data_IF_975116942082
#
_entry.id   IF_975116942082
#
_cell.length_a   1.000
_cell.length_b   1.000
_cell.length_c   1.000
_cell.angle_alpha   90.00
_cell.angle_beta   90.00
_cell.angle_gamma   90.00
#
_symmetry.space_group_name_H-M   'P 1'
#
loop_
_entity.id
_entity.type
_entity.pdbx_description
1 polymer ?
#
# COMPACT_ATOMS: atom_id res chain seq x y z
N UNK A 1 18.12 25.35 -10.01
CA UNK A 1 19.15 24.00 -10.80
C UNK A 1 18.55 22.98 -11.37
N UNK A 2 18.33 22.81 -12.39
CA UNK A 2 16.97 22.12 -12.97
C UNK A 2 17.84 20.38 -12.56
N UNK A 3 17.00 19.87 -11.50
CA UNK A 3 17.20 18.33 -11.07
C UNK A 3 16.93 17.33 -12.32
N UNK A 4 18.46 17.49 -12.87
CA UNK A 4 18.47 15.89 -13.95
C UNK A 4 18.01 14.61 -13.48
N UNK A 5 16.69 14.10 -13.61
CA UNK A 5 16.64 13.02 -13.07
C UNK A 5 17.13 11.68 -13.72
N UNK A 6 18.03 10.67 -12.89
CA UNK A 6 18.43 9.65 -13.48
C UNK A 6 17.72 8.42 -13.71
N UNK A 7 17.06 8.46 -14.91
CA UNK A 7 16.07 7.66 -15.01
C UNK A 7 16.61 6.18 -14.96
N UNK A 8 17.65 5.45 -15.06
CA UNK A 8 18.42 4.67 -15.18
C UNK A 8 18.46 4.25 -13.12
N UNK A 9 18.89 5.09 -12.55
CA UNK A 9 18.79 4.75 -11.11
C UNK A 9 17.34 4.43 -10.46
N UNK A 10 16.65 5.56 -11.33
CA UNK A 10 14.86 4.85 -10.85
C UNK A 10 14.93 3.71 -11.53
N UNK A 11 14.92 2.98 -12.73
CA UNK A 11 14.42 2.14 -12.52
C UNK A 11 15.15 0.92 -12.10
N UNK A 12 16.26 0.94 -11.32
CA UNK A 12 17.30 0.64 -10.33
C UNK A 12 16.36 0.08 -8.99
N UNK A 13 15.76 1.06 -8.30
CA UNK A 13 14.89 1.57 -7.51
C UNK A 13 13.75 1.00 -7.51
N UNK A 14 13.09 0.83 -8.68
CA UNK A 14 12.02 0.35 -8.76
C UNK A 14 11.85 -1.42 -9.26
N UNK A 15 12.76 -1.84 -9.74
CA UNK A 15 13.60 -2.88 -9.67
C UNK A 15 13.44 -3.79 -8.29
N UNK A 16 14.04 -3.10 -7.23
CA UNK A 16 14.53 -3.34 -6.03
C UNK A 16 13.43 -3.50 -5.23
N UNK A 17 12.22 -2.41 -5.28
CA UNK A 17 11.02 -2.67 -4.44
C UNK A 17 9.87 -3.57 -5.29
N UNK A 18 10.15 -3.78 -6.39
CA UNK A 18 9.61 -4.98 -7.09
C UNK A 18 10.19 -6.33 -6.01
N UNK A 19 11.41 -6.57 -6.18
CA UNK A 19 11.89 -7.59 -5.37
C UNK A 19 12.48 -8.72 -6.57
N UNK A 20 12.93 -7.69 -7.57
CA UNK A 20 13.05 -8.27 -8.50
C UNK A 20 14.44 -8.24 -9.16
N UNK A 21 14.91 -9.60 -9.12
CA UNK A 21 16.55 -9.51 -9.73
C UNK A 21 16.80 -9.40 -11.54
N UNK A 22 18.10 -8.82 -11.27
CA UNK A 22 18.40 -8.39 -12.31
C UNK A 22 18.21 -9.08 -14.15
N UNK A 23 18.54 -10.55 -13.48
CA UNK A 23 18.44 -11.28 -14.08
C UNK A 23 16.87 -11.60 -15.06
N UNK A 24 16.18 -12.03 -13.53
CA UNK A 24 14.28 -11.75 -14.09
C UNK A 24 14.01 -10.54 -14.86
N UNK A 25 14.36 -9.30 -14.87
CA UNK A 25 14.23 -8.27 -15.98
C UNK A 25 14.75 -8.45 -17.02
N UNK A 26 16.22 -8.62 -17.19
CA UNK A 26 17.14 -9.41 -18.45
C UNK A 26 16.00 -10.02 -19.44
N UNK A 27 15.69 -11.12 -18.56
CA UNK A 27 14.92 -12.20 -19.14
C UNK A 27 13.08 -11.61 -19.41
N UNK A 28 12.42 -10.58 -18.76
CA UNK A 28 11.43 -10.02 -19.06
C UNK A 28 11.64 -8.75 -20.77
N UNK A 29 12.43 -8.60 -20.95
CA UNK A 29 13.13 -7.66 -22.30
C UNK A 29 13.60 -8.38 -22.88
N UNK A 30 13.49 -9.81 -23.02
CA UNK A 30 14.46 -10.59 -24.09
C UNK A 30 15.89 -11.16 -23.95
N UNK A 31 15.67 -12.16 -25.23
CA UNK A 31 16.99 -12.68 -25.58
C UNK A 31 18.41 -12.14 -25.41
N UNK A 32 18.93 -10.41 -26.24
CA UNK A 32 19.25 -9.82 -26.03
C UNK A 32 19.97 -8.83 -24.50
N UNK A 33 18.84 -9.42 -24.13
CA UNK A 33 19.51 -8.81 -22.72
C UNK A 33 19.91 -9.40 -21.59
N UNK A 34 20.93 -9.22 -20.46
CA UNK A 34 21.46 -10.00 -19.38
C UNK A 34 21.93 -9.06 -18.45
N UNK A 35 22.29 -9.82 -17.20
CA UNK A 35 22.12 -9.32 -16.53
C UNK A 35 23.43 -8.28 -16.04
N UNK A 36 24.61 -8.02 -16.94
CA UNK A 36 25.70 -7.05 -17.66
C UNK A 36 24.96 -5.69 -18.11
N UNK A 37 24.35 -5.74 -18.88
CA UNK A 37 23.30 -5.09 -19.92
C UNK A 37 22.70 -4.39 -18.65
N UNK A 38 21.50 -4.87 -17.75
CA UNK A 38 20.97 -4.25 -17.13
C UNK A 38 21.24 -3.37 -16.24
N UNK A 39 22.48 -3.88 -15.76
CA UNK A 39 23.54 -3.15 -14.55
C UNK A 39 24.11 -1.88 -15.08
N UNK A 40 24.19 -2.08 -16.82
CA UNK A 40 25.05 -0.69 -17.43
C UNK A 40 23.21 0.25 -18.20
N UNK A 41 22.49 -0.45 -17.72
CA UNK A 41 21.01 0.35 -17.95
C UNK A 41 20.82 1.10 -17.07
N UNK A 42 21.20 0.81 -15.55
CA UNK A 42 21.04 0.95 -14.87
C UNK A 42 21.83 2.28 -14.31
N UNK A 43 22.93 2.36 -14.87
CA UNK A 43 23.95 3.59 -14.81
C UNK A 43 23.50 4.29 -15.53
N UNK A 44 22.69 4.86 -16.76
CA UNK A 44 22.58 5.52 -17.97
C UNK A 44 21.62 6.70 -16.93
N UNK A 45 22.30 7.86 -17.23
CA UNK A 45 21.27 9.20 -16.71
C UNK A 45 20.15 9.32 -17.24
N UNK A 46 20.24 9.14 -18.54
CA UNK A 46 19.29 8.88 -19.62
C UNK A 46 19.08 7.58 -20.92
N UNK A 47 17.72 7.45 -20.65
CA UNK A 47 17.80 6.25 -21.62
C UNK A 47 16.84 6.51 -23.00
N UNK A 48 16.77 6.20 -24.05
CA UNK A 48 16.30 6.15 -25.56
C UNK A 48 14.80 5.82 -24.94
N UNK A 49 14.01 6.63 -25.05
CA UNK A 49 12.23 6.49 -25.03
C UNK A 49 11.64 4.90 -25.54
N UNK A 50 12.39 4.25 -26.45
CA UNK A 50 11.47 3.06 -26.50
C UNK A 50 12.10 2.09 -25.77
N UNK A 51 13.20 2.03 -25.07
CA UNK A 51 13.70 0.95 -24.30
C UNK A 51 13.00 1.34 -22.80
N UNK A 52 13.14 2.52 -22.58
CA UNK A 52 12.41 3.20 -21.55
C UNK A 52 10.90 2.60 -21.17
N UNK A 53 9.97 2.34 -22.23
CA UNK A 53 8.80 2.42 -22.42
C UNK A 53 8.92 0.34 -22.07
N UNK A 54 9.90 -0.70 -22.87
CA UNK A 54 10.02 -1.43 -22.98
C UNK A 54 10.41 -2.25 -21.53
N UNK A 55 11.39 -1.32 -20.67
CA UNK A 55 11.37 -1.25 -19.40
C UNK A 55 10.48 -1.39 -18.39
N UNK A 56 9.51 -0.01 -18.95
CA UNK A 56 8.20 -0.27 -17.79
C UNK A 56 6.96 -0.85 -18.00
N UNK A 57 7.51 -1.48 -19.49
CA UNK A 57 6.80 -2.41 -19.51
C UNK A 57 6.97 -3.99 -18.60
N UNK A 58 7.79 -4.26 -18.62
CA UNK A 58 8.56 -5.47 -18.10
C UNK A 58 8.00 -5.14 -16.85
N UNK A 59 8.50 -3.80 -15.88
CA UNK A 59 8.04 -3.57 -14.55
C UNK A 59 6.94 -3.57 -13.97
N UNK A 60 5.75 -2.93 -15.01
CA UNK A 60 4.27 -2.74 -15.16
C UNK A 60 4.22 -1.58 -14.50
N UNK A 61 5.10 -0.76 -15.29
CA UNK A 61 4.96 0.62 -14.61
C UNK A 61 4.61 1.22 -15.86
N UNK A 62 3.94 2.91 -15.63
CA UNK A 62 3.96 3.56 -16.37
C UNK A 62 5.32 4.09 -16.53
N UNK A 63 5.65 4.95 -17.88
CA UNK A 63 7.03 5.08 -18.07
C UNK A 63 7.10 6.65 -17.26
N UNK A 64 5.66 7.41 -16.80
CA UNK A 64 6.43 8.76 -16.68
C UNK A 64 6.77 8.35 -15.14
N UNK A 65 6.12 7.24 -14.26
CA UNK A 65 6.60 6.67 -13.06
C UNK A 65 8.08 7.17 -12.80
N UNK A 66 8.68 6.60 -13.96
CA UNK A 66 10.15 6.14 -14.20
C UNK A 66 10.89 7.60 -14.50
N UNK A 67 9.79 8.22 -15.52
CA UNK A 67 10.88 9.61 -15.33
C UNK A 67 10.47 10.48 -14.69
N UNK A 68 9.80 10.68 -13.93
CA UNK A 68 9.41 11.87 -12.69
C UNK A 68 9.46 11.17 -11.42
N UNK A 69 9.75 10.15 -11.06
CA UNK A 69 10.28 9.57 -9.77
C UNK A 69 11.49 10.66 -9.26
N UNK A 70 11.72 11.44 -8.38
CA UNK A 70 12.44 12.08 -7.55
C UNK A 70 12.68 10.51 -6.23
N UNK A 71 13.76 10.22 -6.45
CA UNK A 71 14.36 9.69 -4.73
C UNK A 71 14.27 10.48 -3.69
N UNK A 72 14.45 12.16 -3.41
CA UNK A 72 14.86 12.58 -2.53
C UNK A 72 13.01 12.56 -2.01
N UNK A 73 12.13 12.51 -2.92
CA UNK A 73 10.32 12.82 -2.48
C UNK A 73 10.16 11.46 -1.76
N UNK A 74 10.48 10.38 -2.42
CA UNK A 74 10.34 8.91 -2.35
C UNK A 74 10.74 8.68 -0.82
N UNK A 75 12.14 9.14 -0.56
CA UNK A 75 13.00 8.80 1.06
C UNK A 75 12.75 9.41 2.07
N UNK A 76 11.63 10.54 1.48
CA UNK A 76 11.18 11.63 2.41
C UNK A 76 9.68 10.82 2.99
N UNK A 77 9.48 10.11 2.40
CA UNK A 77 8.02 9.73 2.23
C UNK A 77 8.29 8.45 3.19
N UNK A 78 9.01 7.44 2.58
CA UNK A 78 9.97 6.53 3.35
C UNK A 78 10.48 6.25 4.81
N UNK A 79 11.24 7.13 4.83
CA UNK A 79 11.83 7.86 6.12
C UNK A 79 10.88 8.43 7.49
N UNK A 80 9.84 9.79 6.54
CA UNK A 80 8.66 9.27 7.70
C UNK A 80 7.50 8.62 8.21
N UNK A 81 7.26 7.26 7.42
CA UNK A 81 6.60 6.56 7.29
C UNK A 81 7.48 5.59 8.36
N UNK A 82 8.68 5.18 8.19
CA UNK A 82 9.67 4.39 9.11
C UNK A 82 9.88 4.87 10.10
N UNK A 83 9.66 6.20 11.11
CA UNK A 83 10.20 7.10 12.06
C UNK A 83 9.54 7.03 12.75
N UNK A 84 8.19 7.13 12.19
CA UNK A 84 6.92 8.12 13.41
C UNK A 84 5.87 7.09 14.20
N UNK A 85 6.89 6.58 14.76
CA UNK A 85 6.33 5.59 16.30
C UNK A 85 6.19 6.95 17.10
N UNK A 86 6.41 8.45 17.22
CA UNK A 86 6.43 9.35 17.91
C UNK A 86 5.76 10.75 17.68
N UNK A 87 4.56 10.73 17.62
CA UNK A 87 4.21 12.40 18.16
C UNK A 87 4.64 13.36 17.43
N UNK A 88 4.05 13.97 15.98
CA UNK A 88 4.55 15.25 15.49
C UNK A 88 3.29 15.64 14.80
N UNK A 89 2.44 16.44 15.26
CA UNK A 89 1.57 17.13 14.58
C UNK A 89 2.18 17.95 13.35
N UNK A 90 1.57 17.55 11.67
CA UNK A 90 1.77 17.79 10.68
C UNK A 90 0.76 17.72 9.88
N UNK A 91 -0.46 18.86 10.51
CA UNK A 91 -1.84 18.30 9.68
C UNK A 91 -0.99 19.65 7.91
N UNK A 92 -0.81 19.40 6.87
CA UNK A 92 -0.43 20.05 6.43
C UNK A 92 -0.35 19.84 4.80
N UNK A 93 -0.31 18.62 3.90
CA UNK A 93 0.46 18.20 2.89
C UNK A 93 -0.64 17.45 1.84
N UNK A 94 -1.94 16.52 2.26
CA UNK A 94 -2.67 16.06 1.46
C UNK A 94 -3.71 15.84 1.86
N UNK A 95 -4.28 17.38 1.66
CA UNK A 95 -6.17 17.04 1.63
C UNK A 95 -6.87 17.16 0.35
N UNK A 96 -6.50 15.94 -0.26
CA UNK A 96 -7.75 15.30 -1.74
C UNK A 96 -7.36 13.91 -1.87
N UNK A 97 -7.52 13.29 -0.42
CA UNK A 97 -8.42 12.13 -0.63
C UNK A 97 -9.26 11.72 0.54
N UNK A 98 -10.49 11.14 0.45
CA UNK A 98 -11.47 10.68 1.74
C UNK A 98 -10.00 10.02 2.69
N UNK A 99 -9.41 11.00 3.54
CA UNK A 99 -8.99 9.95 4.87
C UNK A 99 -9.48 9.19 5.53
N UNK A 100 -10.27 8.41 5.08
CA UNK A 100 -10.48 7.30 5.71
C UNK A 100 -9.73 6.96 6.32
N UNK A 101 -9.37 6.78 7.97
CA UNK A 101 -8.88 6.73 8.88
C UNK A 101 -8.97 5.03 9.34
N UNK A 102 -8.56 4.45 8.93
CA UNK A 102 -8.48 2.35 9.34
C UNK A 102 -8.88 2.41 11.00
N UNK A 103 -8.10 3.08 11.93
CA UNK A 103 -7.94 2.96 12.97
C UNK A 103 -9.78 3.91 13.53
N UNK A 104 -10.04 4.61 12.90
CA UNK A 104 -11.44 5.19 13.46
C UNK A 104 -12.39 3.85 13.07
N UNK A 105 -12.25 3.97 11.53
CA UNK A 105 -13.26 2.89 11.23
C UNK A 105 -13.27 1.35 12.12
N UNK A 106 -11.98 1.29 12.16
CA UNK A 106 -11.87 0.12 13.05
C UNK A 106 -12.57 0.48 14.43
N UNK A 107 -12.44 1.58 15.14
CA UNK A 107 -12.77 1.59 16.54
C UNK A 107 -14.55 1.97 16.29
N UNK A 108 -14.96 2.38 15.23
CA UNK A 108 -16.62 2.45 15.06
C UNK A 108 -16.71 0.57 14.69
N UNK A 109 -16.51 0.22 14.35
CA UNK A 109 -16.85 -1.60 13.87
C UNK A 109 -16.70 -2.14 15.53
N UNK A 110 -15.34 -1.68 16.18
CA UNK A 110 -15.77 -2.37 17.78
C UNK A 110 -16.73 -1.96 18.17
N UNK A 111 -17.19 -0.80 18.38
CA UNK A 111 -18.52 -0.15 19.11
C UNK A 111 -19.65 -0.43 18.28
N UNK A 112 -20.21 -1.05 16.90
CA UNK A 112 -20.91 -1.50 16.66
C UNK A 112 -21.13 -2.89 16.85
N UNK A 113 -19.98 -3.36 17.12
CA UNK A 113 -20.25 -5.39 17.20
C UNK A 113 -20.62 -5.28 19.21
N UNK A 114 -20.14 -4.56 19.87
CA UNK A 114 -20.52 -4.36 21.46
C UNK A 114 -22.01 -3.70 21.64
N UNK A 115 -22.57 -3.19 20.73
CA UNK A 115 -24.24 -2.87 20.61
C UNK A 115 -24.68 -3.95 20.03
N UNK A 116 -24.22 -4.71 18.84
CA UNK A 116 -24.95 -6.01 18.82
C UNK A 116 -25.19 -7.24 19.66
N UNK A 117 -23.99 -7.18 20.65
CA UNK A 117 -23.42 -8.19 21.40
C UNK A 117 -24.62 -7.58 22.31
N UNK A 118 -24.81 -6.62 23.22
CA UNK A 118 -25.33 -6.83 24.12
C UNK A 118 -27.21 -6.45 24.06
N UNK A 119 -27.62 -5.86 22.61
CA UNK A 119 -28.93 -6.22 22.06
C UNK A 119 -28.84 -7.73 22.06
N UNK A 120 -27.86 -8.73 21.70
CA UNK A 120 -28.30 -10.29 21.58
C UNK A 120 -28.29 -10.93 23.05
N UNK A 121 -27.97 -10.73 23.85
CA UNK A 121 -27.79 -10.94 25.42
C UNK A 121 -28.93 -10.43 25.75
N UNK A 122 -29.54 -9.52 25.75
CA UNK A 122 -30.84 -8.72 25.85
C UNK A 122 -32.22 -10.07 25.15
N UNK A 123 -31.85 -10.52 23.71
CA UNK A 123 -33.07 -11.00 23.18
C UNK A 123 -32.91 -12.81 24.40
N UNK A 124 -31.82 -12.69 24.25
CA UNK A 124 -31.33 -14.09 25.22
C UNK A 124 -32.30 -14.21 26.25
N UNK A 125 -32.53 -13.03 27.34
CA UNK A 125 -32.62 -12.73 28.54
C UNK A 125 -34.23 -12.70 28.33
N UNK A 126 -34.59 -12.39 27.27
CA UNK A 126 -36.35 -11.78 27.40
C UNK A 126 -36.38 -13.67 26.87
N UNK A 127 -35.66 -13.98 25.43
CA UNK A 127 -36.36 -15.52 25.46
C UNK A 127 -36.46 -16.14 26.45
N UNK A 128 -35.23 -16.02 27.44
CA UNK A 128 -35.45 -17.03 28.55
C UNK A 128 -36.61 -16.70 29.94
N UNK A 129 -36.99 -15.33 29.94
CA UNK A 129 -38.13 -14.96 30.79
C UNK A 129 -39.35 -15.58 29.85
N UNK A 130 -39.49 -15.57 28.95
CA UNK A 130 -40.93 -16.52 28.16
C UNK A 130 -40.60 -17.53 28.52
N UNK A 131 -39.74 -18.22 27.91
CA UNK A 131 -39.71 -19.80 28.57
C UNK A 131 -40.15 -19.86 29.81
N UNK A 132 -39.33 -19.40 30.54
CA UNK A 132 -39.88 -19.77 32.39
C UNK A 132 -41.22 -19.37 32.38
N UNK A 133 -41.82 -18.42 31.99
CA UNK A 133 -43.62 -17.84 32.15
C UNK A 133 -44.32 -19.43 31.37
N UNK A 134 -43.79 -19.83 30.22
CA UNK A 134 -44.41 -21.39 29.54
C UNK A 134 -44.29 -22.01 30.83
N UNK A 135 -43.01 -22.66 31.04
CA UNK A 135 -42.98 -23.70 31.77
C UNK A 135 -43.80 -23.66 33.18
N UNK A 136 -43.76 -22.14 34.03
CA UNK A 136 -44.73 -21.88 35.14
C UNK A 136 -46.03 -22.47 34.39
N UNK A 137 -46.56 -21.48 33.65
CA UNK A 137 -48.10 -21.79 33.24
C UNK A 137 -48.38 -23.32 33.00
N UNK A 138 -47.76 -24.14 32.44
CA UNK A 138 -47.76 -25.40 32.10
C UNK A 138 -47.69 -26.26 33.44
N UNK A 139 -47.63 -26.06 34.48
CA UNK A 139 -47.18 -26.72 36.68
C UNK A 139 -48.67 -26.43 36.77
N UNK A 140 -49.52 -25.16 36.39
CA UNK A 140 -50.73 -25.52 37.35
C UNK A 140 -51.58 -25.97 36.32
#
# INVERSE_FOLDING_TARGET
>A
MQKKIHQGHNIKRFREMLGIKQDALAADLGDDWNQQKISLLEQKETIDAPLLQQVAEALKLPVEAIKNFDEDQAINIISNTVNNNDNANGNTLFSYYPTINPIEKWLEALEENKKLYERMIKEKDDMIYTLQAMLENMKK
#
